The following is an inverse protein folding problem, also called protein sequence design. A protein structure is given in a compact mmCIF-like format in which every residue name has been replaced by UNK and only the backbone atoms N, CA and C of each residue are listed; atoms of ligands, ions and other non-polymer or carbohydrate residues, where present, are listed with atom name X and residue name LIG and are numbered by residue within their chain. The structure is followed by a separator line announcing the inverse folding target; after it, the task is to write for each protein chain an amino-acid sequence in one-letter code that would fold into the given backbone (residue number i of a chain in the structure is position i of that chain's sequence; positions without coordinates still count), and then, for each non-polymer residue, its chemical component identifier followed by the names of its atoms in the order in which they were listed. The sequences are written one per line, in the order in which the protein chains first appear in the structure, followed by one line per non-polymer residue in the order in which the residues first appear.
data_IF_001121689333
#
_entry.id   IF_001121689333
#
_cell.length_a   1.000
_cell.length_b   1.000
_cell.length_c   1.000
_cell.angle_alpha   90.00
_cell.angle_beta   90.00
_cell.angle_gamma   90.00
#
_symmetry.space_group_name_H-M   'P 1'
#
loop_
_entity.id
_entity.type
_entity.pdbx_description
1 polymer ?
#
# COMPACT_ATOMS: atom_id res chain seq x y z
N UNK A 1 -70.43 53.07 6.42
CA UNK A 1 -71.55 54.01 6.22
C UNK A 1 -72.22 53.77 4.81
N UNK A 2 -73.30 54.02 3.74
CA UNK A 2 -74.23 53.11 5.15
C UNK A 2 -75.23 51.60 4.05
N UNK A 3 -75.56 50.80 4.59
CA UNK A 3 -77.04 50.47 4.80
C UNK A 3 -77.79 49.92 3.54
N UNK A 4 -78.23 48.70 3.75
CA UNK A 4 -79.62 48.06 4.22
C UNK A 4 -79.93 48.01 2.69
N UNK A 5 -81.08 46.64 2.21
CA UNK A 5 -82.45 46.29 2.64
C UNK A 5 -82.50 44.79 2.81
N UNK A 6 -82.60 44.09 3.57
CA UNK A 6 -84.03 42.88 3.38
C UNK A 6 -84.67 42.75 2.56
N UNK A 7 -85.47 41.73 2.02
CA UNK A 7 -86.63 41.28 2.13
C UNK A 7 -86.92 39.80 1.92
N UNK A 8 -87.14 39.23 3.06
CA UNK A 8 -87.95 38.08 2.91
C UNK A 8 -89.07 37.52 2.21
N UNK A 9 -89.64 36.17 2.12
CA UNK A 9 -90.37 35.22 1.55
C UNK A 9 -90.16 34.78 0.35
N UNK A 10 -90.34 33.69 0.18
CA UNK A 10 -91.96 32.45 0.51
C UNK A 10 -91.21 30.92 0.63
N UNK A 11 -92.36 30.54 1.50
CA UNK A 11 -92.52 28.89 1.59
C UNK A 11 -92.90 28.57 0.81
N UNK A 12 -92.18 27.27 -0.17
CA UNK A 12 -93.21 26.45 -0.59
C UNK A 12 -92.76 25.06 -0.59
N UNK A 13 -93.78 23.94 -0.18
CA UNK A 13 -93.62 22.84 0.45
C UNK A 13 -93.83 22.47 -1.01
N UNK A 14 -93.47 21.29 -1.53
CA UNK A 14 -93.74 20.17 -2.23
C UNK A 14 -93.27 18.52 -1.75
N UNK A 15 -94.13 18.14 -2.09
CA UNK A 15 -94.37 16.89 -1.76
C UNK A 15 -93.15 15.84 -1.67
N UNK A 16 -92.90 14.98 -0.43
CA UNK A 16 -92.07 13.97 -0.05
C UNK A 16 -92.35 12.43 -1.22
N UNK A 17 -90.59 12.03 -1.85
CA UNK A 17 -91.03 11.14 -2.76
C UNK A 17 -90.22 10.16 -1.84
N UNK A 18 -91.25 8.96 -1.75
CA UNK A 18 -91.01 7.84 -1.07
C UNK A 18 -89.98 6.63 -1.32
N UNK A 19 -89.16 7.17 -2.53
CA UNK A 19 -88.33 6.21 -3.04
C UNK A 19 -86.40 6.49 -2.55
N UNK A 20 -86.03 7.38 -2.07
CA UNK A 20 -84.95 6.98 -1.10
C UNK A 20 -84.22 5.84 -0.84
N UNK A 21 -84.14 4.63 -1.30
CA UNK A 21 -83.29 3.53 -0.74
C UNK A 21 -81.79 3.85 -0.14
N UNK A 22 -81.72 3.36 0.70
CA UNK A 22 -80.79 4.18 1.64
C UNK A 22 -79.35 2.94 0.96
N UNK A 23 -78.55 4.00 -0.54
CA UNK A 23 -77.11 2.93 -0.69
C UNK A 23 -76.35 2.75 0.35
N UNK A 24 -76.42 2.04 0.62
CA UNK A 24 -75.01 1.12 1.93
C UNK A 24 -73.91 1.82 1.07
N UNK A 25 -72.85 2.17 1.54
CA UNK A 25 -71.40 2.74 1.10
C UNK A 25 -71.05 1.07 0.57
N UNK A 26 -71.04 0.82 -0.53
CA UNK A 26 -69.82 -0.22 -1.07
C UNK A 26 -68.55 -0.55 -0.26
N UNK A 27 -68.24 -1.34 0.81
CA UNK A 27 -67.09 -1.80 1.52
C UNK A 27 -65.78 -1.98 0.33
N UNK A 28 -65.12 -0.90 0.36
CA UNK A 28 -64.20 -0.91 -0.37
C UNK A 28 -63.15 -2.42 -0.37
N UNK A 29 -62.65 -3.06 -1.29
CA UNK A 29 -62.78 -4.38 -1.35
C UNK A 29 -61.06 -4.50 -0.93
N UNK A 30 -61.40 -5.19 0.73
CA UNK A 30 -60.14 -5.03 1.88
C UNK A 30 -58.77 -5.10 0.55
N UNK A 31 -58.18 -4.13 0.99
CA UNK A 31 -56.43 -3.93 0.99
C UNK A 31 -56.15 -5.12 0.87
N UNK A 32 -55.94 -6.12 0.18
CA UNK A 32 -54.74 -7.39 0.89
C UNK A 32 -53.61 -7.08 1.06
N UNK A 33 -53.32 -7.27 2.23
CA UNK A 33 -51.79 -6.80 2.79
C UNK A 33 -51.06 -7.46 1.92
N UNK A 34 -49.90 -6.69 1.13
CA UNK A 34 -49.18 -6.61 0.80
C UNK A 34 -47.96 -8.23 1.51
N UNK A 35 -47.76 -8.92 0.89
CA UNK A 35 -46.77 -10.04 1.37
C UNK A 35 -45.97 -9.47 1.91
N UNK A 36 -45.32 -10.58 2.76
CA UNK A 36 -44.50 -9.78 3.80
C UNK A 36 -43.03 -10.01 3.59
N UNK A 37 -42.51 -8.82 3.35
CA UNK A 37 -41.14 -9.09 2.96
C UNK A 37 -40.54 -10.47 2.99
N UNK A 38 -39.34 -10.54 2.11
CA UNK A 38 -38.64 -12.29 1.74
C UNK A 38 -37.51 -11.76 3.52
N UNK A 39 -37.72 -12.55 4.30
CA UNK A 39 -36.75 -12.77 5.01
C UNK A 39 -35.66 -12.73 4.78
N UNK A 40 -34.83 -11.99 4.74
CA UNK A 40 -32.95 -11.95 3.90
C UNK A 40 -32.48 -13.14 5.37
N UNK A 41 -31.75 -13.71 4.95
CA UNK A 41 -30.53 -14.25 5.53
C UNK A 41 -28.89 -14.07 5.11
N UNK A 42 -28.05 -13.99 5.68
CA UNK A 42 -26.86 -14.03 5.46
C UNK A 42 -26.38 -15.15 4.79
N UNK A 43 -26.03 -14.60 3.35
CA UNK A 43 -25.42 -15.84 2.09
C UNK A 43 -24.31 -17.26 3.22
N UNK A 44 -24.61 -18.43 2.68
CA UNK A 44 -23.66 -19.44 2.89
C UNK A 44 -22.11 -18.75 3.04
N UNK A 45 -21.77 -18.14 1.97
CA UNK A 45 -20.50 -17.91 1.78
C UNK A 45 -19.84 -17.29 2.79
N UNK A 46 -20.25 -16.21 3.14
CA UNK A 46 -20.20 -15.12 4.20
C UNK A 46 -19.41 -16.05 4.93
N UNK A 47 -20.41 -17.19 5.73
CA UNK A 47 -20.03 -17.71 6.85
C UNK A 47 -18.95 -18.48 6.77
N UNK A 48 -18.45 -19.23 5.17
CA UNK A 48 -16.90 -19.55 5.07
C UNK A 48 -16.05 -18.36 4.86
N UNK A 49 -15.98 -16.75 5.07
CA UNK A 49 -15.16 -16.46 4.83
C UNK A 49 -14.68 -15.61 6.52
N UNK A 50 -15.94 -15.42 6.70
CA UNK A 50 -15.94 -15.79 8.39
C UNK A 50 -15.00 -16.62 9.17
N UNK A 51 -15.13 -18.01 8.82
CA UNK A 51 -14.58 -19.44 9.16
C UNK A 51 -12.94 -19.22 8.72
N UNK A 52 -12.63 -18.51 7.29
CA UNK A 52 -11.47 -18.53 6.77
C UNK A 52 -10.62 -17.23 7.98
N UNK A 53 -11.24 -16.58 8.22
CA UNK A 53 -10.55 -14.89 8.85
C UNK A 53 -10.14 -15.48 10.70
N UNK A 54 -11.00 -16.51 11.34
CA UNK A 54 -10.95 -16.45 12.25
C UNK A 54 -9.69 -17.70 12.23
N UNK A 55 -9.51 -18.74 11.14
CA UNK A 55 -8.26 -19.40 10.79
C UNK A 55 -7.14 -18.41 11.01
N UNK A 56 -7.56 -17.28 10.19
CA UNK A 56 -6.05 -16.58 9.40
C UNK A 56 -5.99 -15.65 11.22
N UNK A 57 -6.59 -15.71 12.02
CA UNK A 57 -6.54 -14.70 13.09
C UNK A 57 -5.57 -15.74 14.07
N UNK A 58 -5.90 -17.14 14.25
CA UNK A 58 -5.36 -18.06 14.62
C UNK A 58 -4.22 -18.38 14.14
N UNK A 59 -3.54 -18.31 13.15
CA UNK A 59 -2.23 -18.10 12.40
C UNK A 59 -1.49 -17.49 12.93
N UNK A 60 -2.07 -15.87 13.00
CA UNK A 60 -1.81 -14.47 13.11
C UNK A 60 -1.20 -14.52 14.57
N UNK A 61 -1.89 -15.06 15.44
CA UNK A 61 -1.60 -15.53 17.06
C UNK A 61 -0.23 -16.55 17.13
N UNK A 62 -0.53 -17.23 16.65
CA UNK A 62 0.74 -17.91 16.35
C UNK A 62 1.79 -17.62 15.69
N UNK A 63 1.79 -16.69 14.89
CA UNK A 63 3.22 -16.07 14.50
C UNK A 63 4.12 -15.03 15.34
N UNK A 64 2.83 -14.64 16.12
CA UNK A 64 3.37 -13.53 17.33
C UNK A 64 3.71 -14.16 18.29
N UNK A 65 3.27 -15.48 18.32
CA UNK A 65 4.08 -16.03 19.94
C UNK A 65 5.33 -17.21 19.22
N UNK A 66 5.79 -17.13 18.20
CA UNK A 66 6.81 -18.25 17.65
C UNK A 66 7.38 -17.79 16.47
N UNK A 67 8.39 -17.33 16.47
CA UNK A 67 9.26 -16.35 14.96
C UNK A 67 9.92 -17.37 14.03
N UNK A 68 9.83 -18.64 14.37
CA UNK A 68 10.13 -20.24 13.44
C UNK A 68 8.65 -20.29 12.89
N UNK A 69 7.68 -20.20 13.58
CA UNK A 69 6.64 -20.65 13.03
C UNK A 69 6.09 -19.54 11.69
N UNK A 70 6.32 -18.19 12.29
CA UNK A 70 6.01 -17.37 11.32
C UNK A 70 7.19 -17.01 9.59
N UNK A 71 8.37 -17.66 10.47
CA UNK A 71 9.12 -17.65 8.57
C UNK A 71 8.81 -19.03 7.97
N UNK A 72 8.41 -20.36 8.80
CA UNK A 72 7.67 -21.39 8.16
C UNK A 72 6.97 -20.70 7.10
N UNK A 73 5.58 -20.39 7.91
CA UNK A 73 4.48 -20.27 6.98
C UNK A 73 4.80 -19.36 5.97
N UNK A 74 5.77 -17.98 6.50
CA UNK A 74 5.65 -16.89 5.43
C UNK A 74 6.37 -17.68 4.35
N UNK A 75 7.49 -18.24 4.41
CA UNK A 75 7.91 -19.37 3.71
C UNK A 75 7.60 -20.03 2.50
N UNK A 76 6.57 -20.82 3.03
CA UNK A 76 5.66 -22.13 2.32
C UNK A 76 4.44 -21.98 1.88
N UNK A 77 3.31 -21.14 2.61
CA UNK A 77 2.43 -20.95 2.87
C UNK A 77 2.34 -19.24 1.95
N UNK A 78 2.56 -18.56 2.76
CA UNK A 78 2.54 -16.89 2.03
C UNK A 78 3.58 -17.00 0.89
N UNK A 79 4.54 -17.31 0.31
CA UNK A 79 4.38 -17.46 -0.53
C UNK A 79 4.22 -17.86 -1.72
N UNK A 80 3.55 -19.04 -1.41
CA UNK A 80 2.26 -19.75 -2.70
C UNK A 80 1.33 -18.34 -2.83
N UNK A 81 1.10 -17.90 -1.94
CA UNK A 81 -0.04 -17.10 -1.90
C UNK A 81 0.48 -16.05 -2.61
N UNK A 82 1.49 -15.39 -2.36
CA UNK A 82 1.71 -14.41 -2.89
C UNK A 82 2.27 -14.65 -4.54
N UNK A 83 3.04 -15.30 -4.71
CA UNK A 83 2.91 -15.69 -6.07
C UNK A 83 1.88 -16.62 -7.45
N UNK A 84 1.01 -16.78 -6.31
CA UNK A 84 -0.35 -17.42 -6.94
C UNK A 84 -0.63 -15.79 -7.67
N UNK A 85 -1.09 -14.46 -6.66
CA UNK A 85 -1.59 -13.62 -6.79
C UNK A 85 -0.93 -12.54 -7.99
N UNK A 86 0.67 -12.79 -7.78
CA UNK A 86 1.82 -12.27 -8.76
C UNK A 86 1.37 -12.69 -10.11
N UNK A 87 1.27 -13.95 -10.27
CA UNK A 87 1.00 -15.05 -11.73
C UNK A 87 -0.41 -14.11 -12.32
N UNK A 88 -0.94 -14.75 -11.07
CA UNK A 88 -2.75 -14.30 -11.36
C UNK A 88 -3.32 -12.83 -12.00
N UNK A 89 -2.26 -11.53 -11.28
CA UNK A 89 -2.43 -10.34 -12.14
C UNK A 89 -1.11 -9.85 -13.16
N UNK A 90 -0.13 -10.47 -13.06
CA UNK A 90 1.14 -10.19 -14.23
C UNK A 90 0.74 -9.97 -15.38
N UNK A 91 -0.11 -10.70 -15.85
CA UNK A 91 -0.50 -10.67 -17.52
C UNK A 91 -1.30 -9.27 -17.59
N UNK A 92 -1.72 -8.35 -16.82
CA UNK A 92 -2.63 -7.40 -17.02
C UNK A 92 -1.60 -6.44 -16.55
N UNK A 93 -1.36 -5.05 -18.08
CA UNK A 93 -0.57 -4.11 -18.10
C UNK A 93 -0.66 -3.17 -17.40
N UNK A 94 -1.67 -2.66 -16.52
CA UNK A 94 -1.69 -2.03 -15.54
C UNK A 94 -1.86 -2.34 -14.11
N UNK A 95 -1.88 -1.33 -13.00
CA UNK A 95 -1.80 -1.31 -11.80
C UNK A 95 -3.39 -1.71 -11.14
N UNK A 96 -3.70 -3.16 -11.06
CA UNK A 96 -5.48 -3.24 -10.42
C UNK A 96 -5.63 -2.77 -8.67
N UNK A 97 -4.06 -2.69 -8.56
CA UNK A 97 -3.80 -1.89 -6.83
C UNK A 97 -4.55 0.02 -7.21
N UNK A 98 -3.83 0.34 -8.34
CA UNK A 98 -4.40 1.90 -8.59
C UNK A 98 -5.49 2.10 -9.01
N UNK A 99 -6.20 0.96 -9.76
CA UNK A 99 -7.49 1.05 -10.51
C UNK A 99 -8.48 0.67 -9.34
N UNK A 100 -8.71 -0.24 -8.06
CA UNK A 100 -9.16 -0.45 -7.02
C UNK A 100 -9.29 0.84 -6.29
N UNK A 101 -7.85 1.87 -5.66
CA UNK A 101 -8.29 2.91 -5.25
C UNK A 101 -9.24 3.61 -5.96
N UNK A 102 -8.93 3.96 -7.34
CA UNK A 102 -9.78 5.11 -8.35
C UNK A 102 -11.04 4.68 -8.11
N UNK A 103 -11.50 3.42 -8.04
CA UNK A 103 -12.75 3.00 -8.01
C UNK A 103 -13.37 3.04 -6.61
N UNK A 104 -12.71 2.72 -5.72
CA UNK A 104 -13.55 3.12 -4.52
C UNK A 104 -14.80 4.04 -4.31
N UNK A 105 -14.46 4.99 -4.47
CA UNK A 105 -15.24 6.38 -4.00
C UNK A 105 -16.46 5.77 -4.70
N UNK A 106 -16.49 4.98 -6.07
CA UNK A 106 -17.31 5.22 -6.52
C UNK A 106 -18.50 3.38 -6.21
N UNK A 107 -17.62 2.55 -5.39
CA UNK A 107 -18.16 1.24 -5.49
C UNK A 107 -18.91 2.21 -3.79
N UNK A 108 -18.47 2.58 -2.95
CA UNK A 108 -18.91 3.43 -1.87
C UNK A 108 -20.13 3.56 -2.04
N UNK A 109 -19.83 5.06 -3.14
CA UNK A 109 -21.53 5.51 -3.60
C UNK A 109 -22.38 4.53 -3.51
N UNK A 110 -22.02 3.65 -4.33
CA UNK A 110 -22.77 2.83 -4.91
C UNK A 110 -23.51 1.29 -3.81
N UNK A 111 -22.68 1.02 -2.92
CA UNK A 111 -22.78 0.30 -1.61
C UNK A 111 -23.71 1.17 -0.97
N UNK A 112 -23.54 2.06 -0.57
CA UNK A 112 -24.64 3.12 0.36
C UNK A 112 -26.11 3.46 -0.44
N UNK A 113 -25.94 3.44 -1.82
CA UNK A 113 -27.10 4.07 -2.44
C UNK A 113 -27.99 2.45 -2.80
N UNK A 114 -27.46 1.08 -2.74
CA UNK A 114 -27.59 -0.35 -2.56
C UNK A 114 -28.13 -0.30 -1.51
N UNK A 115 -27.47 -0.22 -0.19
CA UNK A 115 -28.13 -0.39 1.27
C UNK A 115 -29.28 0.73 1.28
N UNK A 116 -29.31 1.94 1.02
CA UNK A 116 -30.62 2.65 1.19
C UNK A 116 -31.76 2.27 0.30
N UNK A 117 -31.52 1.69 -0.56
CA UNK A 117 -32.46 1.20 -1.55
C UNK A 117 -33.29 -0.42 -1.33
N UNK A 118 -32.11 -1.31 -1.05
CA UNK A 118 -32.71 -2.49 -1.09
C UNK A 118 -33.03 -2.88 0.68
N UNK A 119 -32.09 -2.51 1.28
CA UNK A 119 -31.89 -2.92 2.91
C UNK A 119 -32.39 -2.25 4.14
N UNK A 120 -33.10 -0.84 3.75
CA UNK A 120 -33.90 0.03 4.71
C UNK A 120 -35.10 -0.94 5.27
N UNK A 121 -35.48 -1.52 4.26
CA UNK A 121 -36.88 -1.90 4.84
C UNK A 121 -37.15 -2.27 6.39
N UNK A 122 -36.17 -2.97 7.13
CA UNK A 122 -35.75 -3.24 8.69
C UNK A 122 -34.31 -3.40 9.12
N UNK A 123 -34.39 -3.51 10.41
CA UNK A 123 -32.91 -3.55 11.40
C UNK A 123 -32.35 -5.22 10.69
N UNK A 124 -33.25 -5.71 10.88
CA UNK A 124 -32.28 -7.17 10.19
C UNK A 124 -31.79 -7.39 8.66
N UNK A 125 -32.54 -6.56 7.72
CA UNK A 125 -31.74 -6.70 6.11
C UNK A 125 -30.78 -5.39 6.20
N UNK A 126 -30.60 -4.58 7.34
CA UNK A 126 -29.28 -3.65 7.03
C UNK A 126 -28.27 -4.47 7.97
N UNK A 127 -28.28 -5.33 9.06
CA UNK A 127 -27.70 -6.22 9.62
C UNK A 127 -27.00 -7.09 8.69
N UNK A 128 -27.55 -8.24 7.78
CA UNK A 128 -27.49 -8.71 6.54
C UNK A 128 -27.12 -8.08 5.52
N UNK A 129 -26.94 -6.71 5.33
CA UNK A 129 -26.23 -6.51 4.71
C UNK A 129 -24.86 -6.01 5.35
N UNK A 130 -24.44 -5.60 6.23
CA UNK A 130 -23.51 -5.33 6.73
C UNK A 130 -22.24 -6.07 7.06
N UNK A 131 -23.27 -7.20 7.63
CA UNK A 131 -22.25 -8.52 7.70
C UNK A 131 -21.77 -9.35 6.22
N UNK A 132 -22.39 -8.94 5.33
CA UNK A 132 -22.49 -9.03 4.00
C UNK A 132 -20.76 -8.31 3.67
N UNK A 133 -20.65 -7.12 4.04
CA UNK A 133 -19.56 -6.28 3.46
C UNK A 133 -18.68 -6.65 4.41
N UNK A 134 -18.90 -7.12 5.95
CA UNK A 134 -18.21 -7.37 7.05
C UNK A 134 -17.21 -9.08 6.10
N UNK A 135 -18.22 -9.91 5.48
CA UNK A 135 -17.83 -10.90 4.89
C UNK A 135 -16.63 -10.56 4.38
N UNK A 136 -16.25 -9.43 3.13
CA UNK A 136 -15.38 -9.11 2.31
C UNK A 136 -14.31 -8.69 2.47
N UNK A 137 -14.13 -7.69 3.96
CA UNK A 137 -13.56 -7.15 4.48
C UNK A 137 -12.81 -8.05 4.86
N UNK A 138 -13.10 -9.16 5.61
CA UNK A 138 -12.46 -11.21 6.57
C UNK A 138 -11.99 -11.38 5.40
N UNK A 139 -12.36 -11.49 4.40
CA UNK A 139 -11.45 -12.08 3.07
C UNK A 139 -9.68 -11.28 2.60
N UNK A 140 -10.33 -10.20 2.91
CA UNK A 140 -8.85 -8.99 2.55
C UNK A 140 -8.37 -9.25 4.07
N UNK A 141 -8.76 -8.73 5.20
CA UNK A 141 -7.80 -9.49 6.02
C UNK A 141 -7.32 -10.93 6.44
N UNK A 142 -7.90 -12.19 5.61
CA UNK A 142 -7.20 -13.25 5.48
C UNK A 142 -5.97 -13.21 4.41
N UNK A 143 -6.35 -12.75 3.49
CA UNK A 143 -5.54 -12.48 2.34
C UNK A 143 -4.35 -11.76 2.77
N UNK A 144 -4.00 -11.01 3.66
CA UNK A 144 -3.21 -10.45 4.33
C UNK A 144 -2.50 -11.23 4.94
N UNK A 145 -2.96 -11.68 6.37
CA UNK A 145 -2.21 -12.37 6.95
C UNK A 145 -1.74 -13.68 6.15
N UNK A 146 -2.85 -14.35 5.44
CA UNK A 146 -1.91 -15.81 4.78
C UNK A 146 -0.71 -15.27 3.79
N UNK A 147 -0.78 -14.42 2.97
CA UNK A 147 0.24 -13.86 1.99
C UNK A 147 1.21 -12.60 2.97
N UNK A 148 0.72 -11.87 3.33
CA UNK A 148 1.88 -10.70 3.49
C UNK A 148 2.75 -10.40 5.55
N UNK A 149 1.20 -10.68 6.25
CA UNK A 149 1.00 -10.42 7.78
C UNK A 149 2.45 -10.81 8.66
N UNK A 150 2.47 -12.15 8.57
CA UNK A 150 3.07 -13.45 9.45
C UNK A 150 4.37 -12.53 9.20
N UNK A 151 5.17 -12.07 7.86
CA UNK A 151 6.56 -11.88 7.98
C UNK A 151 6.68 -10.56 9.09
N UNK A 152 5.98 -9.82 9.24
CA UNK A 152 6.37 -8.99 10.56
C UNK A 152 6.60 -9.80 11.94
N UNK A 153 6.87 -11.01 11.81
CA UNK A 153 7.09 -11.54 13.08
C UNK A 153 7.75 -12.87 12.93
N UNK A 154 8.80 -12.94 11.90
CA UNK A 154 9.70 -13.86 12.01
C UNK A 154 10.86 -13.23 12.18
N UNK A 155 12.03 -14.17 12.23
CA UNK A 155 13.64 -13.84 12.72
C UNK A 155 13.89 -12.58 11.48
N UNK A 156 14.69 -11.86 12.05
CA UNK A 156 14.95 -10.39 11.63
C UNK A 156 16.50 -11.00 10.44
N UNK A 157 16.18 -10.07 9.58
CA UNK A 157 16.57 -9.81 8.32
C UNK A 157 18.26 -10.37 9.18
N UNK A 158 19.13 -9.10 9.93
CA UNK A 158 20.16 -8.70 10.20
C UNK A 158 20.72 -10.35 11.14
N UNK A 159 19.58 -10.83 12.32
CA UNK A 159 19.89 -12.48 12.28
C UNK A 159 19.88 -13.47 11.60
N UNK A 160 19.07 -13.49 10.36
CA UNK A 160 19.18 -14.56 9.57
C UNK A 160 20.57 -14.03 8.68
N UNK A 161 21.24 -13.21 8.37
CA UNK A 161 22.49 -12.76 7.78
C UNK A 161 23.61 -12.77 9.04
N UNK A 162 23.39 -13.19 10.12
CA UNK A 162 24.39 -13.07 10.89
C UNK A 162 25.32 -11.34 10.90
N UNK A 163 24.87 -10.47 11.18
CA UNK A 163 24.94 -9.19 11.27
C UNK A 163 24.72 -8.30 12.52
N UNK A 164 25.86 -7.91 13.11
CA UNK A 164 26.12 -7.62 14.42
C UNK A 164 25.21 -5.65 14.46
N UNK A 165 24.11 -5.54 14.68
CA UNK A 165 22.99 -4.25 14.89
C UNK A 165 23.68 -3.82 16.30
N UNK A 166 24.76 -3.65 16.63
CA UNK A 166 25.20 -2.85 17.60
C UNK A 166 25.31 -1.54 17.74
N UNK A 167 25.18 -0.87 18.54
CA UNK A 167 25.20 1.05 18.44
C UNK A 167 26.17 1.15 17.76
N UNK A 168 25.83 2.16 16.40
CA UNK A 168 26.91 2.65 15.69
C UNK A 168 27.61 3.81 15.80
N UNK A 169 28.86 4.05 16.09
CA UNK A 169 29.56 5.08 16.41
C UNK A 169 29.66 6.24 14.87
N UNK A 170 29.91 7.27 15.46
CA UNK A 170 30.40 8.39 14.12
C UNK A 170 31.06 8.04 13.30
N UNK A 171 32.19 7.55 13.68
CA UNK A 171 33.40 6.76 12.97
C UNK A 171 33.30 5.87 11.91
N UNK A 172 31.74 4.60 12.45
CA UNK A 172 31.43 3.72 11.61
C UNK A 172 30.66 4.32 10.51
N UNK A 173 29.99 5.28 11.08
CA UNK A 173 28.81 6.07 10.12
C UNK A 173 29.85 6.83 8.77
N UNK A 174 30.78 7.05 9.40
CA UNK A 174 31.92 7.77 8.26
C UNK A 174 32.50 6.55 7.15
N UNK A 175 33.00 6.15 7.91
CA UNK A 175 33.67 4.79 6.44
C UNK A 175 32.55 4.10 6.14
N UNK A 176 31.53 3.93 6.20
CA UNK A 176 30.05 3.45 5.69
C UNK A 176 29.70 4.70 4.45
N UNK A 177 29.63 5.73 5.30
CA UNK A 177 29.51 6.44 3.65
C UNK A 177 30.34 6.76 3.00
N UNK A 178 31.74 6.85 3.62
CA UNK A 178 32.96 7.10 2.61
C UNK A 178 33.13 6.06 1.88
N UNK A 179 32.78 4.88 2.37
CA UNK A 179 32.96 3.55 0.93
C UNK A 179 31.52 3.60 0.13
N UNK A 180 29.92 3.87 0.69
CA UNK A 180 29.28 4.09 -0.14
C UNK A 180 29.87 5.42 -1.70
N UNK A 181 30.39 6.21 -0.89
CA UNK A 181 30.12 7.68 -1.65
C UNK A 181 31.54 6.87 -2.73
N UNK A 182 32.32 6.52 -2.17
CA UNK A 182 33.15 5.41 -3.65
C UNK A 182 32.85 4.71 -4.44
N UNK A 183 31.81 3.86 -3.98
CA UNK A 183 30.93 2.82 -4.92
C UNK A 183 30.21 4.01 -5.57
N UNK A 184 29.16 5.09 -5.16
CA UNK A 184 28.29 6.23 -6.24
C UNK A 184 29.27 6.13 -7.27
N UNK A 185 30.39 7.20 -6.86
CA UNK A 185 31.19 7.58 -7.36
C UNK A 185 32.03 7.03 -8.80
N UNK A 186 32.29 5.86 -8.78
CA UNK A 186 32.78 4.81 -8.84
C UNK A 186 31.43 4.46 -10.77
N UNK A 187 30.60 4.12 -9.92
CA UNK A 187 29.02 3.76 -10.86
C UNK A 187 28.41 5.08 -11.70
N UNK A 188 28.88 6.02 -10.75
CA UNK A 188 28.92 7.13 -11.97
C UNK A 188 29.14 7.26 -12.98
N UNK A 189 30.71 6.59 -13.64
CA UNK A 189 31.21 6.78 -14.52
C UNK A 189 30.83 5.98 -15.87
N UNK A 190 29.72 5.32 -15.81
CA UNK A 190 28.62 4.77 -16.35
C UNK A 190 27.46 5.02 -16.73
N UNK A 191 27.14 5.92 -16.01
CA UNK A 191 25.67 6.94 -15.88
C UNK A 191 25.65 8.36 -16.75
N UNK A 192 24.67 8.25 -17.25
CA UNK A 192 24.40 9.73 -18.51
C UNK A 192 23.61 10.41 -17.61
N UNK A 193 23.63 11.49 -17.36
CA UNK A 193 22.94 12.76 -17.23
C UNK A 193 22.68 13.77 -18.23
N UNK A 194 21.24 14.20 -17.88
CA UNK A 194 20.77 15.49 -18.27
C UNK A 194 21.13 16.65 -18.24
N UNK A 195 20.63 17.58 -19.04
CA UNK A 195 20.70 19.00 -18.94
C UNK A 195 20.35 19.67 -17.67
N UNK A 196 19.84 18.63 -16.53
CA UNK A 196 18.74 19.18 -15.52
C UNK A 196 19.19 18.83 -14.70
N UNK A 197 20.28 18.20 -15.06
CA UNK A 197 21.87 17.40 -13.68
C UNK A 197 20.65 15.81 -13.46
N UNK A 198 19.76 15.47 -13.65
CA UNK A 198 19.37 14.16 -13.61
C UNK A 198 20.09 12.92 -14.19
N UNK A 199 20.30 11.91 -13.76
CA UNK A 199 20.71 10.94 -14.55
C UNK A 199 19.31 10.06 -15.15
N UNK A 200 19.48 9.42 -16.17
CA UNK A 200 18.47 8.91 -17.35
C UNK A 200 18.75 7.16 -17.23
N UNK A 201 17.52 6.55 -16.65
CA UNK A 201 17.48 4.95 -16.94
C UNK A 201 17.74 4.41 -18.53
N UNK A 202 18.86 4.18 -18.46
CA UNK A 202 19.24 3.57 -20.58
C UNK A 202 18.81 2.83 -21.00
N UNK A 203 17.50 1.90 -20.66
CA UNK A 203 16.43 1.38 -20.75
C UNK A 203 15.03 1.34 -20.53
N UNK A 204 13.99 0.51 -20.86
CA UNK A 204 12.77 0.82 -20.49
C UNK A 204 12.07 0.30 -19.28
N UNK A 205 11.50 0.60 -18.83
CA UNK A 205 10.97 0.35 -17.18
C UNK A 205 10.77 -1.54 -17.35
N UNK A 206 10.24 -1.97 -18.49
CA UNK A 206 9.81 -3.18 -18.67
C UNK A 206 11.57 -4.10 -18.13
N UNK A 207 12.46 -3.55 -18.86
CA UNK A 207 13.76 -3.90 -19.08
C UNK A 207 14.22 -3.84 -17.88
N UNK A 208 14.57 -2.66 -16.99
CA UNK A 208 14.69 -2.40 -15.43
C UNK A 208 13.77 -3.66 -14.89
N UNK A 209 12.81 -3.66 -14.74
CA UNK A 209 12.19 -5.17 -14.46
C UNK A 209 12.96 -6.83 -14.70
N UNK A 210 13.24 -7.08 -15.49
CA UNK A 210 13.62 -8.00 -15.76
C UNK A 210 15.56 -8.33 -15.19
N UNK A 211 16.19 -7.16 -15.30
CA UNK A 211 17.66 -6.99 -14.66
C UNK A 211 17.37 -7.43 -13.18
N UNK A 212 15.82 -6.55 -12.18
CA UNK A 212 16.29 -6.44 -11.23
C UNK A 212 15.73 -8.34 -11.06
N UNK A 213 14.41 -8.56 -11.94
CA UNK A 213 14.32 -10.15 -11.38
C UNK A 213 15.63 -11.22 -11.44
N UNK A 214 16.72 -10.80 -12.33
CA UNK A 214 17.52 -11.42 -12.48
C UNK A 214 19.31 -11.01 -11.65
N UNK A 215 18.86 -9.67 -11.11
CA UNK A 215 19.73 -9.43 -9.79
C UNK A 215 19.08 -10.47 -8.41
N UNK A 216 17.80 -10.17 -8.05
CA UNK A 216 16.96 -11.28 -7.29
C UNK A 216 17.58 -12.60 -7.10
N UNK A 217 17.16 -13.40 -8.74
CA UNK A 217 17.95 -14.53 -8.53
C UNK A 217 19.29 -14.62 -7.95
N UNK A 218 20.50 -13.84 -8.41
CA UNK A 218 21.59 -13.75 -7.50
C UNK A 218 21.33 -13.91 -5.99
N UNK A 219 20.70 -13.08 -5.78
CA UNK A 219 20.61 -12.69 -4.08
C UNK A 219 19.62 -14.50 -3.61
N UNK A 220 18.73 -14.70 -4.13
CA UNK A 220 18.40 -16.46 -3.82
C UNK A 220 18.91 -17.30 -3.73
N UNK A 221 20.02 -17.16 -4.53
CA UNK A 221 21.43 -18.48 -4.67
C UNK A 221 22.38 -18.13 -3.14
N UNK A 222 22.15 -17.05 -2.86
CA UNK A 222 22.89 -16.81 -1.63
C UNK A 222 22.39 -16.99 -0.60
N UNK A 223 20.98 -16.10 -0.03
CA UNK A 223 20.23 -16.30 0.69
C UNK A 223 18.61 -17.22 0.37
N UNK A 224 18.81 -18.22 0.97
CA UNK A 224 18.03 -19.09 1.15
C UNK A 224 16.71 -19.17 1.55
N UNK A 225 16.28 -17.70 2.15
CA UNK A 225 15.20 -17.78 3.22
C UNK A 225 14.37 -16.49 1.67
N UNK A 226 15.30 -15.72 1.39
CA UNK A 226 14.40 -15.09 0.22
C UNK A 226 13.52 -15.90 -1.30
N UNK A 227 12.09 -16.54 -1.34
CA UNK A 227 11.77 -17.01 -2.18
C UNK A 227 12.03 -16.39 -3.77
N UNK A 228 12.49 -17.14 -4.33
CA UNK A 228 12.34 -16.69 -5.91
C UNK A 228 10.98 -16.87 -6.74
N UNK A 229 10.41 -15.57 -7.19
CA UNK A 229 9.82 -15.34 -7.92
C UNK A 229 10.09 -14.89 -9.50
N UNK A 230 9.57 -15.03 -10.02
CA UNK A 230 9.36 -14.36 -11.64
C UNK A 230 8.21 -12.84 -11.82
N UNK A 231 8.59 -12.05 -11.27
CA UNK A 231 7.74 -11.13 -11.03
C UNK A 231 7.89 -9.56 -11.79
N UNK A 232 6.58 -9.05 -12.54
CA UNK A 232 6.85 -7.66 -12.69
C UNK A 232 6.82 -6.33 -11.94
N UNK A 233 7.04 -5.57 -12.07
CA UNK A 233 7.00 -4.15 -11.03
C UNK A 233 6.10 -3.43 -12.19
N UNK A 234 5.02 -2.78 -11.65
CA UNK A 234 3.95 -2.10 -12.40
C UNK A 234 4.21 -0.67 -12.29
N UNK A 235 4.16 0.40 -13.48
CA UNK A 235 3.85 1.34 -13.32
C UNK A 235 2.97 2.22 -12.75
N UNK A 236 2.73 3.17 -11.89
CA UNK A 236 1.47 3.97 -11.53
C UNK A 236 0.74 5.11 -12.96
N UNK A 237 -0.37 4.40 -13.14
CA UNK A 237 -0.47 5.47 -14.23
C UNK A 237 -0.90 7.34 -13.95
N UNK A 238 -0.99 7.54 -13.00
CA UNK A 238 -1.41 8.75 -12.06
C UNK A 238 -0.65 8.84 -11.38
N UNK A 239 0.86 8.52 -11.83
CA UNK A 239 2.05 9.17 -11.11
C UNK A 239 2.28 10.15 -10.25
N UNK A 240 2.18 11.52 -11.36
CA UNK A 240 2.10 12.80 -10.39
C UNK A 240 1.10 13.20 -9.59
N UNK A 241 -0.28 12.70 -9.73
CA UNK A 241 -0.82 12.77 -8.52
C UNK A 241 -0.82 12.18 -7.64
N UNK A 242 0.02 10.63 -7.60
CA UNK A 242 0.51 10.14 -6.58
C UNK A 242 1.60 10.88 -6.09
N UNK A 243 2.64 11.43 -6.31
CA UNK A 243 3.73 12.12 -6.04
C UNK A 243 3.61 13.12 -4.65
N UNK A 244 2.09 13.51 -5.20
CA UNK A 244 1.50 14.52 -3.71
C UNK A 244 1.59 13.73 -2.73
N UNK A 245 0.99 11.83 -2.23
CA UNK A 245 1.07 11.26 -1.20
C UNK A 245 2.62 11.20 -0.48
N UNK A 246 3.57 11.60 -1.16
CA UNK A 246 5.27 11.23 -1.22
C UNK A 246 6.04 9.79 -1.39
N UNK A 247 5.26 9.10 -1.45
CA UNK A 247 4.90 7.05 -1.86
C UNK A 247 5.56 7.18 -3.47
N UNK A 248 6.56 6.59 -3.34
CA UNK A 248 7.59 5.90 -4.25
C UNK A 248 7.34 4.83 -5.27
N UNK A 249 6.56 4.07 -4.38
CA UNK A 249 6.31 2.51 -4.19
C UNK A 249 5.03 2.40 -3.67
N UNK A 250 4.37 1.25 -3.83
CA UNK A 250 3.70 0.30 -3.16
C UNK A 250 3.44 -1.09 -3.39
N UNK A 251 3.17 -1.90 -2.36
CA UNK A 251 3.35 -3.40 -2.41
C UNK A 251 2.36 -3.44 -2.33
N UNK A 252 1.00 -3.87 -3.15
CA UNK A 252 -0.45 -4.32 -2.43
C UNK A 252 -0.67 -5.66 -2.51
N UNK A 253 -1.03 -6.12 -1.04
CA UNK A 253 -0.89 -8.01 -0.76
C UNK A 253 -2.21 -8.42 -1.24
N UNK A 254 -3.06 -7.79 -1.77
CA UNK A 254 -4.47 -8.66 -2.00
C UNK A 254 -4.42 -8.86 -3.23
N UNK A 255 -3.50 -8.12 -4.05
CA UNK A 255 -3.38 -7.96 -5.96
C UNK A 255 -2.30 -8.82 -5.98
N UNK A 256 -1.05 -8.96 -5.15
CA UNK A 256 0.44 -9.55 -5.10
C UNK A 256 1.26 -8.51 -6.08
N UNK A 257 1.05 -6.82 -6.55
CA UNK A 257 1.70 -6.64 -7.30
C UNK A 257 2.63 -5.55 -6.85
N UNK A 258 3.66 -5.29 -7.07
CA UNK A 258 4.41 -4.35 -6.48
C UNK A 258 4.73 -2.95 -7.76
N UNK A 259 4.05 -1.90 -6.94
CA UNK A 259 3.85 -0.62 -8.31
C UNK A 259 4.64 -0.01 -8.19
N UNK A 260 5.18 1.33 -8.61
CA UNK A 260 5.62 2.14 -8.77
C UNK A 260 5.57 3.12 -9.48
N UNK A 261 5.72 4.41 -8.87
CA UNK A 261 5.70 5.69 -9.14
C UNK A 261 6.35 6.07 -10.04
N UNK A 262 6.59 6.18 -11.31
CA UNK A 262 7.52 6.67 -12.33
C UNK A 262 7.34 8.09 -12.48
N UNK A 263 6.63 9.08 -11.76
CA UNK A 263 7.01 10.16 -11.88
C UNK A 263 8.58 10.59 -10.91
N UNK A 264 8.76 10.24 -9.89
CA UNK A 264 9.89 10.25 -9.44
C UNK A 264 11.11 10.14 -10.54
N UNK A 265 12.32 10.75 -9.89
CA UNK A 265 13.56 10.45 -10.71
C UNK A 265 14.35 9.76 -11.08
N UNK A 266 14.69 9.23 -12.18
CA UNK A 266 15.11 7.93 -12.88
C UNK A 266 15.51 7.16 -11.98
N UNK A 267 17.09 7.61 -11.15
CA UNK A 267 17.76 7.10 -10.42
C UNK A 267 16.71 6.08 -9.13
N UNK A 268 16.18 7.00 -8.42
CA UNK A 268 15.21 6.73 -7.65
C UNK A 268 14.25 5.30 -7.93
N UNK A 269 14.12 4.95 -9.13
CA UNK A 269 12.90 4.12 -9.99
C UNK A 269 13.70 2.58 -9.47
N UNK A 270 14.86 1.85 -9.56
CA UNK A 270 15.63 1.10 -9.18
C UNK A 270 15.04 0.53 -8.26
N UNK A 271 16.21 1.07 -7.32
CA UNK A 271 15.91 0.60 -5.61
C UNK A 271 14.75 0.79 -5.38
N UNK A 272 13.59 1.67 -5.32
CA UNK A 272 12.13 1.54 -4.86
C UNK A 272 11.29 0.53 -5.87
N UNK A 273 11.76 0.06 -7.02
CA UNK A 273 11.58 -1.55 -7.70
C UNK A 273 11.85 -2.37 -6.84
N UNK A 274 13.18 -2.76 -6.09
CA UNK A 274 13.65 -3.59 -6.22
C UNK A 274 12.78 -3.76 -4.45
N UNK A 275 12.87 -2.48 -3.66
CA UNK A 275 12.16 -2.37 -2.14
C UNK A 275 10.84 -3.05 -2.61
N UNK A 276 9.96 -2.29 -3.32
CA UNK A 276 8.65 -3.06 -3.63
C UNK A 276 8.58 -4.78 -4.14
N UNK A 277 9.92 -5.03 -4.69
CA UNK A 277 9.90 -6.31 -5.28
C UNK A 277 10.38 -7.28 -3.83
N UNK A 278 10.92 -6.77 -2.80
CA UNK A 278 11.21 -7.26 -1.67
C UNK A 278 9.97 -7.17 -0.63
N UNK A 279 9.16 -6.73 -0.61
CA UNK A 279 7.67 -6.94 0.06
C UNK A 279 7.14 -8.10 -0.75
N UNK A 280 6.95 -8.35 -2.10
CA UNK A 280 6.44 -9.11 -2.87
C UNK A 280 7.05 -11.12 -2.54
N UNK A 281 8.13 -10.81 -1.83
CA UNK A 281 8.92 -12.25 -1.65
C UNK A 281 9.08 -12.11 0.03
N UNK A 282 8.21 -11.16 0.49
CA UNK A 282 7.42 -11.40 2.27
C UNK A 282 8.41 -11.38 3.06
N UNK A 283 8.93 -10.23 2.43
CA UNK A 283 10.26 -9.24 3.58
C UNK A 283 9.17 -8.04 4.06
N UNK A 284 8.42 -8.17 5.21
CA UNK A 284 7.09 -7.06 5.77
C UNK A 284 7.67 -5.56 6.41
N UNK A 285 9.17 -5.95 7.06
CA UNK A 285 9.49 -4.99 7.53
C UNK A 285 10.35 -3.80 6.54
N UNK A 286 10.20 -2.54 6.79
CA UNK A 286 10.38 -1.63 6.32
C UNK A 286 12.14 -1.48 5.90
N UNK A 287 12.50 -1.66 6.79
CA UNK A 287 14.20 -1.74 7.46
C UNK A 287 14.64 -2.70 6.32
N UNK A 288 14.39 -3.80 6.65
CA UNK A 288 14.60 -4.95 5.73
C UNK A 288 14.38 -4.66 4.63
N UNK A 289 13.43 -4.88 4.12
CA UNK A 289 12.86 -4.05 2.39
C UNK A 289 14.23 -3.53 2.03
N UNK A 290 14.13 -2.34 2.49
CA UNK A 290 15.37 -1.48 2.19
C UNK A 290 16.68 -1.91 2.07
N UNK A 291 16.97 -2.42 3.13
CA UNK A 291 18.05 -3.45 3.12
C UNK A 291 18.39 -4.60 2.29
N UNK A 292 17.37 -5.65 1.74
CA UNK A 292 16.90 -6.84 1.09
C UNK A 292 17.39 -5.70 -0.69
N UNK A 293 16.96 -4.72 -0.82
CA UNK A 293 16.88 -3.67 -2.16
C UNK A 293 18.26 -3.47 -2.22
N UNK A 294 18.94 -2.71 -1.25
CA UNK A 294 20.70 -2.36 -1.15
C UNK A 294 20.92 -3.80 -2.03
N UNK A 295 21.13 -5.05 -1.68
CA UNK A 295 21.67 -6.11 -1.69
C UNK A 295 21.29 -6.34 -3.13
N UNK A 296 20.14 -6.84 -3.48
CA UNK A 296 19.80 -6.70 -4.64
C UNK A 296 20.49 -5.83 -5.97
N UNK A 297 20.58 -4.58 -5.36
CA UNK A 297 21.15 -3.32 -6.43
C UNK A 297 22.23 -4.10 -6.64
N UNK A 298 22.92 -3.89 -5.78
CA UNK A 298 24.59 -4.20 -5.42
C UNK A 298 25.13 -5.48 -6.20
N UNK A 299 24.16 -6.20 -6.38
CA UNK A 299 24.63 -7.56 -7.17
C UNK A 299 24.17 -7.50 -8.36
N UNK A 300 23.80 -6.42 -9.16
CA UNK A 300 22.78 -6.22 -10.71
C UNK A 300 24.30 -6.43 -11.10
N UNK A 301 24.59 -7.11 -12.22
CA UNK A 301 24.99 -6.66 -13.61
C UNK A 301 25.18 -5.23 -13.98
N UNK A 302 24.47 -4.60 -13.90
CA UNK A 302 23.68 -3.04 -14.23
C UNK A 302 24.18 -2.30 -14.04
N UNK A 303 25.20 -1.28 -14.53
CA UNK A 303 25.83 0.12 -13.52
C UNK A 303 24.83 0.82 -13.09
N UNK A 304 23.51 1.31 -13.69
CA UNK A 304 22.85 2.30 -13.74
C UNK A 304 22.08 1.72 -12.13
N UNK A 305 21.87 0.39 -12.01
CA UNK A 305 21.22 -0.34 -10.70
C UNK A 305 21.94 0.14 -9.89
N UNK A 306 23.44 -0.75 -10.12
CA UNK A 306 24.29 -0.24 -8.57
C UNK A 306 24.21 1.03 -8.26
N UNK A 307 24.04 1.64 -9.61
CA UNK A 307 24.24 3.24 -8.80
C UNK A 307 23.06 3.67 -7.91
N UNK A 308 21.60 3.45 -8.64
CA UNK A 308 20.46 3.66 -7.74
C UNK A 308 20.57 3.19 -6.04
N UNK A 309 21.15 1.79 -5.74
CA UNK A 309 21.67 0.84 -4.94
C UNK A 309 22.26 1.68 -3.47
N UNK A 310 23.29 2.28 -4.59
CA UNK A 310 24.45 2.82 -3.50
C UNK A 310 24.08 4.58 -3.29
N UNK A 311 23.52 5.03 -4.20
CA UNK A 311 23.20 6.49 -3.78
C UNK A 311 22.12 6.35 -3.16
N UNK A 312 21.06 5.47 -2.81
CA UNK A 312 19.34 5.75 -1.62
C UNK A 312 20.31 5.07 -0.84
N UNK A 313 20.91 4.49 -0.66
CA UNK A 313 21.40 3.66 1.12
C UNK A 313 22.85 4.69 1.52
N UNK A 314 23.12 5.68 0.67
CA UNK A 314 24.64 6.67 0.58
C UNK A 314 23.52 7.90 1.54
N UNK A 315 22.57 8.15 0.84
CA UNK A 315 21.57 9.47 1.26
C UNK A 315 21.08 8.71 2.90
N UNK A 316 20.67 7.86 2.91
CA UNK A 316 20.00 7.41 4.44
C UNK A 316 21.55 7.57 5.67
N UNK A 317 22.78 6.84 5.54
CA UNK A 317 23.67 7.22 6.18
C UNK A 317 24.55 8.57 6.66
N UNK A 318 24.35 9.10 5.14
CA UNK A 318 24.93 10.37 5.12
C UNK A 318 23.88 11.79 6.03
N UNK A 319 22.70 11.11 5.72
CA UNK A 319 21.26 12.05 6.78
C UNK A 319 22.27 11.49 8.00
N UNK A 320 22.11 10.29 8.92
CA UNK A 320 22.54 10.19 10.16
C UNK A 320 24.15 10.24 10.36
N UNK A 321 24.57 10.18 9.45
CA UNK A 321 26.10 11.16 9.60
C UNK A 321 26.44 12.79 9.99
N UNK A 322 25.47 13.30 8.70
CA UNK A 322 25.26 14.29 9.30
C UNK A 322 24.47 15.10 10.65
N UNK A 323 23.34 14.36 10.90
CA UNK A 323 23.41 14.70 12.55
C UNK A 323 23.95 14.29 13.75
N UNK A 324 25.07 13.16 13.46
CA UNK A 324 25.96 12.76 14.35
C UNK A 324 27.29 13.39 14.44
N UNK A 325 28.03 13.85 13.29
CA UNK A 325 28.65 14.61 13.14
C UNK A 325 28.88 15.41 11.74
N UNK A 326 29.09 16.91 11.57
CA UNK A 326 28.87 17.88 10.63
C UNK A 326 30.46 17.89 9.88
N UNK A 327 31.26 17.22 10.72
CA UNK A 327 32.56 18.09 9.85
C UNK A 327 32.88 16.31 9.16
N UNK A 328 32.23 15.47 9.38
CA UNK A 328 32.56 14.06 8.95
C UNK A 328 31.44 14.25 7.51
N UNK A 329 30.43 14.46 7.79
CA UNK A 329 29.25 14.81 6.25
C UNK A 329 29.81 15.28 5.89
N UNK A 330 30.75 16.67 5.62
CA UNK A 330 31.19 17.49 4.67
C UNK A 330 32.22 16.74 4.37
N UNK A 331 32.89 16.06 4.95
CA UNK A 331 34.16 15.74 4.37
C UNK A 331 33.92 14.76 2.92
N UNK A 332 32.98 13.69 3.32
CA UNK A 332 32.09 12.62 2.67
C UNK A 332 31.72 13.25 1.85
N UNK A 333 30.61 13.89 2.00
CA UNK A 333 29.78 14.70 0.71
C UNK A 333 30.86 15.70 -0.45
N UNK A 334 31.56 15.82 0.02
CA UNK A 334 32.76 17.04 -0.49
C UNK A 334 33.54 15.85 -1.82
N UNK A 335 33.44 14.61 -0.93
CA UNK A 335 34.18 13.61 -2.01
C UNK A 335 33.50 12.83 -3.17
N UNK A 336 32.00 13.27 -2.92
CA UNK A 336 31.15 13.01 -4.16
C UNK A 336 31.69 13.76 -5.86
N UNK A 337 31.08 13.11 -6.63
CA UNK A 337 31.74 13.61 -8.29
C UNK A 337 30.68 14.97 -8.25
N UNK A 338 31.08 15.98 -8.91
CA UNK A 338 29.72 17.07 -8.87
C UNK A 338 28.69 16.80 -9.54
N UNK A 339 28.70 15.81 -10.44
CA UNK A 339 27.30 15.47 -11.19
C UNK A 339 26.26 14.57 -10.33
N UNK A 340 27.18 13.80 -9.27
CA UNK A 340 26.15 13.20 -7.98
C UNK A 340 25.50 14.59 -7.34
N UNK A 341 26.00 15.26 -6.99
CA UNK A 341 25.66 16.03 -6.01
C UNK A 341 24.85 17.21 -6.43
N UNK A 342 25.21 17.31 -7.91
CA UNK A 342 23.99 18.02 -8.98
C UNK A 342 23.03 17.31 -8.64
N UNK A 343 22.68 15.88 -8.90
CA UNK A 343 21.48 14.84 -8.98
C UNK A 343 20.62 14.99 -7.38
N UNK A 344 21.19 15.06 -6.45
CA UNK A 344 20.82 14.99 -5.21
C UNK A 344 20.25 16.42 -5.13
N UNK A 345 20.83 17.28 -5.08
CA UNK A 345 20.40 18.93 -5.43
C UNK A 345 18.81 18.76 -6.52
N UNK A 346 19.24 18.66 -7.51
CA UNK A 346 18.08 18.66 -8.49
C UNK A 346 17.09 17.58 -7.86
N UNK A 347 16.98 16.78 -6.80
CA UNK A 347 15.77 15.67 -6.17
C UNK A 347 15.32 16.66 -5.54
N UNK A 348 15.95 17.58 -4.65
CA UNK A 348 15.90 18.44 -3.61
C UNK A 348 14.62 19.16 -4.58
N UNK A 349 15.29 20.28 -5.25
CA UNK A 349 14.41 21.08 -6.39
C UNK A 349 13.06 20.77 -6.74
N UNK A 350 13.44 19.12 -7.21
CA UNK A 350 11.85 18.34 -7.72
C UNK A 350 10.58 18.27 -6.60
N UNK A 351 11.18 18.25 -5.37
CA UNK A 351 10.01 17.74 -4.11
C UNK A 351 9.90 19.21 -3.84
N UNK A 352 10.32 20.54 -3.94
CA UNK A 352 9.74 21.28 -3.51
C UNK A 352 8.31 22.02 -4.26
N UNK A 353 7.97 21.09 -4.99
CA UNK A 353 6.72 21.45 -5.69
C UNK A 353 5.27 20.38 -4.61
N UNK A 354 5.88 19.50 -4.05
CA UNK A 354 5.29 18.19 -3.08
C UNK A 354 5.18 18.49 -2.42
N UNK A 355 6.26 18.96 -1.52
CA UNK A 355 6.76 19.71 0.17
C UNK A 355 6.09 19.64 0.84
N UNK A 356 5.22 20.77 1.06
CA UNK A 356 4.30 20.85 1.85
C UNK A 356 2.61 20.86 1.10
N UNK A 357 1.73 19.70 1.50
CA UNK A 357 0.46 19.47 1.10
C UNK A 357 -0.20 18.38 2.47
N UNK A 358 -1.24 18.76 2.80
CA UNK A 358 -2.51 17.85 3.46
C UNK A 358 -2.51 16.54 2.97
N UNK A 359 -2.00 15.91 1.87
CA UNK A 359 -2.24 14.68 1.33
C UNK A 359 -1.13 14.35 1.75
N UNK A 360 0.05 14.98 1.85
CA UNK A 360 0.96 13.79 2.09
C UNK A 360 1.59 13.60 3.91
N UNK A 361 0.62 14.75 4.49
CA UNK A 361 0.23 14.42 6.15
C UNK A 361 -0.54 13.12 6.22
N UNK A 362 -2.02 13.08 5.81
CA UNK A 362 -2.57 12.05 5.38
C UNK A 362 -2.00 10.85 5.12
N UNK A 363 -1.38 10.87 4.70
CA UNK A 363 -0.69 9.34 3.70
C UNK A 363 0.19 9.14 4.58
N UNK A 364 1.27 10.18 5.38
CA UNK A 364 2.12 9.73 6.73
C UNK A 364 1.62 9.20 7.76
N UNK A 365 0.65 10.17 7.88
CA UNK A 365 -0.91 9.72 9.26
C UNK A 365 -0.67 8.38 8.99
N UNK A 366 -1.36 7.73 8.14
CA UNK A 366 -2.02 6.68 7.61
C UNK A 366 -0.80 5.40 7.74
N UNK A 367 -0.11 5.82 7.31
CA UNK A 367 1.05 4.57 6.54
C UNK A 367 2.32 4.36 8.19
N UNK A 368 2.40 5.67 9.07
CA UNK A 368 2.79 5.34 10.49
C UNK A 368 2.05 4.61 11.26
N UNK A 369 0.85 4.75 11.23
CA UNK A 369 -0.36 3.86 12.15
C UNK A 369 -0.40 2.48 11.40
N UNK A 370 -0.08 2.40 10.42
CA UNK A 370 -0.33 1.22 9.91
C UNK A 370 0.72 0.35 10.30
N UNK A 371 2.28 0.49 10.29
CA UNK A 371 3.15 0.08 10.72
C UNK A 371 3.94 -0.40 12.12
N UNK A 372 3.23 0.78 12.92
CA UNK A 372 2.95 0.85 14.05
C UNK A 372 1.83 -0.33 14.93
N UNK A 373 0.88 -0.90 14.06
CA UNK A 373 -0.05 -1.69 14.44
C UNK A 373 0.94 -3.16 14.49
N UNK A 374 1.84 -3.21 13.60
CA UNK A 374 2.41 -4.89 13.31
C UNK A 374 3.53 -4.26 14.36
N UNK A 375 4.06 -3.33 14.97
CA UNK A 375 5.08 -3.43 15.96
C UNK A 375 6.56 -2.53 15.74
N UNK A 376 6.95 -1.89 14.71
CA UNK A 376 7.43 -1.41 14.14
C UNK A 376 7.47 -0.01 14.77
N UNK A 377 8.48 0.67 14.87
CA UNK A 377 8.90 1.92 15.08
C UNK A 377 7.88 3.74 14.62
N UNK A 378 7.04 3.16 13.99
CA UNK A 378 6.40 3.37 12.52
C UNK A 378 6.74 3.78 11.48
N UNK A 379 6.98 5.23 10.83
CA UNK A 379 7.88 5.68 9.75
C UNK A 379 9.07 6.01 9.79
N UNK A 380 9.59 5.83 11.42
CA UNK A 380 11.31 6.11 11.42
C UNK A 380 11.87 4.58 10.98
N UNK A 381 11.16 3.88 11.08
CA UNK A 381 11.66 2.06 10.53
C UNK A 381 12.50 2.23 8.92
N UNK A 382 11.89 3.44 8.21
CA UNK A 382 12.74 3.16 7.11
C UNK A 382 13.99 3.84 6.93
N UNK A 383 14.21 4.65 8.47
CA UNK A 383 16.24 4.85 8.83
C UNK A 383 16.80 3.74 9.31
N UNK A 384 16.22 3.07 9.85
CA UNK A 384 16.79 1.97 10.51
C UNK A 384 17.77 1.23 9.85
N UNK A 385 17.95 1.69 8.16
CA UNK A 385 18.62 0.44 6.92
C UNK A 385 20.03 1.05 7.54
N UNK A 386 20.10 2.31 8.21
CA UNK A 386 21.65 2.74 7.99
C UNK A 386 22.27 1.90 9.21
N UNK A 387 20.92 0.97 10.30
CA UNK A 387 22.18 0.09 11.04
C UNK A 387 22.31 -1.39 10.29
N UNK A 388 21.65 -1.91 9.53
CA UNK A 388 21.51 -2.96 8.49
C UNK A 388 22.99 -2.67 7.69
N UNK A 389 23.20 -1.32 7.40
CA UNK A 389 24.25 -1.01 6.16
C UNK A 389 25.40 -1.47 6.48
N UNK A 390 25.73 -0.60 7.97
CA UNK A 390 27.27 -0.20 8.77
C UNK A 390 26.95 -1.88 9.22
N UNK A 391 26.45 -2.29 9.89
CA UNK A 391 26.63 -3.79 10.13
C UNK A 391 27.15 -4.94 9.09
N UNK A 392 26.36 -4.90 7.73
CA UNK A 392 26.99 -5.25 6.46
C UNK A 392 28.82 -4.49 6.30
N UNK A 393 29.30 -3.49 6.07
CA UNK A 393 30.10 -3.06 5.96
C UNK A 393 31.34 -3.40 7.12
N UNK A 394 30.91 -3.81 8.53
CA UNK A 394 31.52 -3.95 9.94
C UNK A 394 32.22 -5.31 9.02
N UNK A 395 31.66 -6.34 8.59
CA UNK A 395 31.95 -7.74 8.05
C UNK A 395 33.42 -7.70 7.08
N UNK A 396 33.49 -6.33 6.30
CA UNK A 396 34.32 -6.22 5.45
C UNK A 396 33.62 -6.68 3.97
N UNK A 397 32.76 -6.44 3.59
CA UNK A 397 31.94 -7.37 2.17
C UNK A 397 31.69 -5.93 1.76
#
# INVERSE_FOLDING_TARGET
MPNTDMESTENTMLPEDPSAEEARPDEAPGAEAAPPAPKRRLPVFAFVLYGIAVAALAVLVAARLSPAFADTFNRYVGAVVRGALAHLTGWIPFSLGEAMVIFLPVAAVFMIVRACRKYSDSWRSVFVYLGSVLSVVSLLFSVFVFGFGTGYYGTTVDEKLGLDRSVVSPEELYYTAATLAAHVNSEAENVKYQYNDFSVMPYTFDEMSRRLVAAYDKVCDEYDFIPRLNSRVKPVMLSEPWTYTHISGVYTYFTGEANINTNFPDYTIPYTAAHEMAHQRGIAREDEANFIAFLVCISSDDPYIRYSGYLEVYEYVASSLYSADKNYYSAVYSSLKTNVRAEMAAYSAFFDKYRENVVANVSEAVNNSYLQIHGTVGSKSYGLVVDLAVAYYRRGE
#
